data_IF_078026671656
#
_entry.id   IF_078026671656
#
_cell.length_a   1.000
_cell.length_b   1.000
_cell.length_c   1.000
_cell.angle_alpha   90.00
_cell.angle_beta   90.00
_cell.angle_gamma   90.00
#
_symmetry.space_group_name_H-M   'P 1'
#
loop_
_entity.id
_entity.type
_entity.pdbx_description
1 polymer ?
#
# COMPACT_ATOMS: atom_id res chain seq x y z
N UNK A 1 16.90 25.15 -10.56
CA UNK A 1 16.74 25.05 -9.25
C UNK A 1 16.35 23.45 -9.08
N UNK A 2 17.87 22.82 -8.35
CA UNK A 2 17.22 21.54 -7.59
C UNK A 2 16.35 20.88 -6.93
N UNK A 3 15.53 21.26 -6.43
CA UNK A 3 14.26 21.77 -5.28
C UNK A 3 13.07 21.19 -6.38
N UNK A 4 12.96 21.39 -7.44
CA UNK A 4 11.67 21.16 -8.45
C UNK A 4 11.77 19.48 -9.08
N UNK A 5 12.76 18.66 -8.44
CA UNK A 5 12.74 17.47 -8.60
C UNK A 5 12.19 16.78 -7.60
N UNK A 6 12.53 17.30 -6.32
CA UNK A 6 11.66 16.88 -5.49
C UNK A 6 10.02 16.63 -4.98
N UNK A 7 9.60 15.60 -5.11
CA UNK A 7 8.41 15.41 -5.29
C UNK A 7 7.75 14.66 -3.93
N UNK A 8 6.90 15.33 -3.24
CA UNK A 8 5.85 14.85 -1.82
C UNK A 8 5.07 14.09 -2.41
N UNK A 9 4.01 13.01 -2.04
CA UNK A 9 3.07 12.57 -2.36
C UNK A 9 2.30 12.17 -1.13
N UNK A 10 1.34 11.51 -0.85
CA UNK A 10 0.06 11.08 0.03
C UNK A 10 -0.79 10.59 -0.63
N UNK A 11 -1.33 9.43 -0.27
CA UNK A 11 -2.09 8.78 -0.28
C UNK A 11 -2.88 7.61 0.22
N UNK A 12 -4.28 7.59 -0.16
CA UNK A 12 -5.19 6.70 0.65
C UNK A 12 -5.34 5.65 -0.03
N UNK A 13 -5.95 4.38 0.51
CA UNK A 13 -6.48 3.14 -0.57
C UNK A 13 -7.24 2.04 0.51
N UNK A 14 -7.16 1.38 -0.81
CA UNK A 14 -7.79 0.05 -0.45
C UNK A 14 -6.61 -1.36 -0.38
N UNK A 15 -6.74 -2.15 0.34
CA UNK A 15 -6.12 -3.44 0.55
C UNK A 15 -6.70 -4.70 0.39
N UNK A 16 -6.24 -5.75 -0.20
CA UNK A 16 -6.76 -7.18 0.52
C UNK A 16 -5.38 -8.07 0.62
N UNK A 17 -5.33 -8.09 1.98
CA UNK A 17 -4.30 -9.10 1.67
C UNK A 17 -4.53 -10.65 1.79
N UNK A 18 -4.22 -11.17 0.93
CA UNK A 18 -4.10 -13.05 0.90
C UNK A 18 -3.54 -13.65 1.69
N UNK A 19 -3.78 -13.77 3.21
CA UNK A 19 -3.45 -14.76 4.26
C UNK A 19 -3.14 -16.07 3.85
N UNK A 20 -1.76 -16.80 4.31
CA UNK A 20 -1.86 -18.59 3.83
C UNK A 20 -0.66 -18.55 4.76
N UNK A 21 -0.74 -20.36 5.24
CA UNK A 21 0.18 -20.75 6.05
C UNK A 21 0.05 -21.90 5.84
N UNK A 22 0.93 -23.22 6.07
CA UNK A 22 1.08 -24.28 5.77
C UNK A 22 1.25 -25.14 8.02
N UNK A 23 0.72 -25.68 8.19
CA UNK A 23 1.13 -26.56 9.32
C UNK A 23 2.01 -27.59 9.16
N UNK A 24 3.32 -27.61 8.81
CA UNK A 24 4.14 -28.52 8.94
C UNK A 24 4.92 -28.68 10.05
N UNK A 25 4.85 -29.90 10.16
CA UNK A 25 5.26 -30.51 11.39
C UNK A 25 4.05 -30.07 13.05
N UNK A 26 3.16 -30.22 12.23
CA UNK A 26 1.63 -29.68 13.39
C UNK A 26 0.64 -30.79 12.67
N UNK A 27 0.24 -31.10 13.61
CA UNK A 27 -1.23 -31.78 13.72
C UNK A 27 -2.75 -31.08 13.91
N UNK A 28 -3.82 -31.00 13.64
CA UNK A 28 -4.63 -30.29 13.89
C UNK A 28 -6.16 -31.05 14.71
N UNK A 29 -6.32 -30.57 15.42
CA UNK A 29 -7.54 -31.11 16.54
C UNK A 29 -8.93 -30.33 16.13
N UNK A 30 -9.62 -31.47 16.02
CA UNK A 30 -11.08 -30.55 15.64
C UNK A 30 -12.39 -30.69 16.90
N UNK A 31 -12.98 -29.97 17.51
CA UNK A 31 -13.79 -30.07 17.73
C UNK A 31 -15.65 -29.61 17.46
N UNK A 32 -16.14 -30.70 17.29
CA UNK A 32 -17.89 -29.65 16.53
C UNK A 32 -18.20 -28.65 16.83
N UNK A 33 -18.73 -27.82 16.25
CA UNK A 33 -18.75 -26.24 16.63
C UNK A 33 -17.79 -25.63 16.84
N UNK A 34 -16.78 -26.04 17.26
CA UNK A 34 -15.85 -24.77 17.91
C UNK A 34 -14.62 -24.63 16.86
N UNK A 35 -13.61 -23.44 17.07
CA UNK A 35 -12.73 -23.34 16.27
C UNK A 35 -11.39 -24.53 16.44
N UNK A 36 -10.59 -25.02 15.62
CA UNK A 36 -10.01 -25.58 15.27
C UNK A 36 -8.48 -25.56 16.27
N UNK A 37 -7.87 -26.61 16.67
CA UNK A 37 -6.46 -26.39 18.02
C UNK A 37 -5.45 -26.89 16.62
N UNK A 38 -4.13 -26.31 17.06
CA UNK A 38 -3.12 -27.12 16.56
C UNK A 38 -2.31 -27.22 17.71
N UNK A 39 -1.42 -28.77 17.37
CA UNK A 39 -0.48 -28.88 18.44
C UNK A 39 1.03 -30.53 17.51
N UNK A 40 2.25 -29.98 18.30
CA UNK A 40 3.16 -30.06 17.54
C UNK A 40 2.97 -32.13 17.40
N UNK A 41 2.89 -32.71 16.05
CA UNK A 41 2.85 -34.36 15.65
C UNK A 41 3.42 -35.09 17.33
N UNK A 42 5.20 -34.56 17.71
CA UNK A 42 5.38 -35.29 18.71
C UNK A 42 5.21 -34.64 20.28
N UNK A 43 4.14 -33.60 20.31
CA UNK A 43 3.83 -33.42 21.73
C UNK A 43 2.40 -32.99 22.08
N UNK A 44 1.85 -32.84 23.19
CA UNK A 44 0.28 -32.59 23.40
C UNK A 44 -0.01 -31.30 23.64
N UNK A 45 1.02 -30.12 23.61
CA UNK A 45 0.93 -29.10 23.74
C UNK A 45 -0.18 -28.49 22.70
N UNK A 46 -1.61 -28.08 22.93
CA UNK A 46 -2.33 -27.72 21.99
C UNK A 46 -2.45 -25.88 21.87
N UNK A 47 -2.80 -25.32 21.01
CA UNK A 47 -2.70 -23.80 20.78
C UNK A 47 -3.99 -23.34 20.03
N UNK A 48 -4.71 -22.48 19.96
CA UNK A 48 -6.00 -22.15 19.94
C UNK A 48 -5.72 -21.01 18.81
N UNK A 49 -4.50 -19.93 18.75
CA UNK A 49 -4.13 -19.28 18.08
C UNK A 49 -2.55 -19.33 17.54
N UNK A 50 -2.25 -19.35 16.36
CA UNK A 50 -1.11 -19.49 15.94
C UNK A 50 -0.67 -18.85 14.79
N UNK A 51 -1.34 -17.67 14.15
CA UNK A 51 -1.56 -16.96 13.24
C UNK A 51 -0.46 -15.42 13.48
N UNK A 52 -1.42 -14.88 14.69
CA UNK A 52 -1.05 -13.59 14.85
C UNK A 52 -0.13 -13.31 16.10
N UNK A 53 -1.08 -14.56 17.25
CA UNK A 53 -0.10 -14.54 18.78
C UNK A 53 -0.02 -16.18 19.28
N UNK A 54 0.72 -17.07 19.91
CA UNK A 54 0.39 -17.91 20.24
C UNK A 54 -0.29 -18.17 21.46
N UNK A 55 -1.45 -18.60 21.63
CA UNK A 55 -1.86 -19.04 22.73
C UNK A 55 -2.01 -20.44 22.86
N UNK A 56 -2.40 -20.79 24.26
CA UNK A 56 -2.28 -22.24 24.77
C UNK A 56 -4.50 -22.39 25.05
N UNK A 57 -4.50 -23.62 23.88
CA UNK A 57 -5.81 -24.18 24.20
C UNK A 57 -6.33 -24.72 25.02
N UNK A 58 -7.64 -24.27 26.02
CA UNK A 58 -7.86 -24.74 26.97
C UNK A 58 -8.80 -26.42 26.25
N UNK A 59 -8.93 -27.58 27.09
CA UNK A 59 -9.88 -28.38 26.83
C UNK A 59 -10.85 -27.98 26.23
N UNK A 60 -11.28 -28.48 24.93
CA UNK A 60 -12.87 -28.28 24.46
C UNK A 60 -13.31 -29.26 24.68
N UNK A 61 -13.49 -30.58 24.75
CA UNK A 61 -14.34 -31.79 24.45
C UNK A 61 -13.61 -32.94 23.49
N UNK A 62 -14.31 -34.07 23.25
CA UNK A 62 -13.28 -34.89 22.57
C UNK A 62 -13.67 -34.40 21.37
N UNK A 63 -12.43 -35.20 20.60
CA UNK A 63 -11.64 -34.50 19.47
C UNK A 63 -13.09 -35.52 18.33
N UNK A 64 -13.84 -34.56 17.09
CA UNK A 64 -14.85 -35.25 16.29
C UNK A 64 -13.58 -35.44 14.64
N UNK A 65 -12.34 -35.02 14.89
CA UNK A 65 -11.56 -34.90 13.79
C UNK A 65 -9.64 -34.53 13.95
N UNK A 66 -9.17 -35.78 13.64
CA UNK A 66 -7.91 -34.85 14.04
C UNK A 66 -6.87 -35.76 12.85
N UNK A 67 -5.79 -34.97 12.23
CA UNK A 67 -5.31 -34.94 11.07
C UNK A 67 -3.73 -34.36 11.28
N UNK A 68 -2.60 -34.83 10.97
CA UNK A 68 -1.46 -34.83 10.96
C UNK A 68 -0.64 -34.43 9.40
N UNK A 69 0.35 -33.18 9.84
CA UNK A 69 0.74 -33.26 8.62
C UNK A 69 1.85 -33.93 7.65
N UNK A 70 2.07 -35.01 8.22
CA UNK A 70 3.07 -35.96 7.86
C UNK A 70 2.35 -37.07 7.05
N UNK A 71 0.58 -36.86 7.05
CA UNK A 71 -0.14 -37.66 5.89
C UNK A 71 -0.65 -36.98 4.87
N UNK A 72 -0.73 -35.57 5.33
CA UNK A 72 -1.80 -34.51 4.35
C UNK A 72 -0.73 -33.19 4.43
N UNK A 73 -1.41 -32.11 3.22
CA UNK A 73 -1.02 -30.78 3.13
C UNK A 73 -2.24 -30.11 4.22
N UNK A 74 -1.74 -29.67 5.30
CA UNK A 74 -2.73 -28.72 6.16
C UNK A 74 -2.25 -27.67 6.10
N UNK A 75 -2.95 -26.70 6.67
CA UNK A 75 -2.80 -25.00 6.67
C UNK A 75 -4.49 -24.52 6.31
N UNK A 76 -4.05 -23.00 6.19
CA UNK A 76 -5.31 -22.59 6.25
C UNK A 76 -5.08 -20.92 5.42
N UNK A 77 -6.09 -20.83 5.13
CA UNK A 77 -6.08 -19.17 3.82
C UNK A 77 -6.63 -18.38 4.36
N UNK A 78 -7.26 -17.41 4.05
CA UNK A 78 -7.62 -16.48 4.70
C UNK A 78 -7.92 -14.97 3.52
N UNK A 79 -8.43 -14.08 4.17
CA UNK A 79 -8.51 -12.82 3.41
C UNK A 79 -7.90 -11.83 4.91
N UNK A 80 -7.52 -10.47 4.75
CA UNK A 80 -7.44 -9.50 5.43
C UNK A 80 -7.67 -7.93 4.60
N UNK A 81 -8.61 -7.36 5.53
CA UNK A 81 -8.89 -5.96 4.67
C UNK A 81 -8.07 -4.60 4.91
N UNK A 82 -7.35 -3.63 4.02
CA UNK A 82 -6.38 -2.78 4.82
C UNK A 82 -7.29 -1.46 4.34
N UNK A 83 -6.31 -0.59 4.97
CA UNK A 83 -6.48 0.58 4.52
C UNK A 83 -5.09 1.47 5.12
N UNK A 84 -4.40 1.50 3.70
CA UNK A 84 -3.02 2.45 3.63
C UNK A 84 -3.19 3.84 4.02
N UNK A 85 -2.58 4.51 5.00
CA UNK A 85 -2.40 5.74 4.23
C UNK A 85 -0.50 5.80 4.15
N UNK A 86 -0.02 6.10 2.92
CA UNK A 86 1.10 6.38 2.67
C UNK A 86 1.77 7.57 2.20
N UNK A 87 3.23 8.19 2.84
CA UNK A 87 3.80 9.04 2.37
C UNK A 87 4.75 8.95 1.86
N UNK A 88 5.15 9.82 0.54
CA UNK A 88 6.42 9.12 -0.09
C UNK A 88 7.46 10.53 -0.26
N UNK A 89 8.45 10.54 -0.45
CA UNK A 89 9.58 11.81 -0.71
C UNK A 89 10.20 11.09 -1.76
N UNK A 90 10.38 11.63 -3.25
CA UNK A 90 11.23 10.99 -4.43
C UNK A 90 11.97 12.59 -4.74
N UNK A 91 13.03 12.23 -5.46
CA UNK A 91 13.98 12.67 -6.47
C UNK A 91 13.29 12.38 -7.90
N UNK A 92 13.20 13.28 -9.09
CA UNK A 92 13.03 12.69 -10.68
C UNK A 92 13.72 13.34 -11.04
N UNK A 93 14.72 12.26 -11.52
CA UNK A 93 15.72 12.64 -12.88
C UNK A 93 15.83 12.22 -14.03
N UNK A 94 16.28 13.08 -14.92
CA UNK A 94 16.39 13.01 -16.15
C UNK A 94 14.71 13.28 -16.83
N UNK A 95 13.58 13.74 -16.09
CA UNK A 95 12.17 13.46 -16.26
C UNK A 95 11.57 12.50 -16.24
N UNK A 96 12.20 11.19 -16.04
CA UNK A 96 11.87 9.30 -16.16
C UNK A 96 11.95 8.55 -15.45
N UNK A 97 13.03 9.11 -14.67
CA UNK A 97 13.55 7.99 -12.98
C UNK A 97 13.24 8.34 -11.63
N UNK A 98 12.32 7.90 -11.05
CA UNK A 98 12.29 8.28 -9.46
C UNK A 98 13.05 7.46 -8.60
N UNK A 99 13.69 7.70 -7.79
CA UNK A 99 14.22 7.19 -6.01
C UNK A 99 14.26 8.08 -5.03
N UNK A 100 13.71 7.03 -4.35
CA UNK A 100 13.11 7.61 -3.27
C UNK A 100 12.98 7.03 -1.74
N UNK A 101 12.21 7.09 -0.75
CA UNK A 101 11.40 6.59 -0.01
C UNK A 101 9.88 7.17 0.33
N UNK A 102 9.63 6.02 1.20
CA UNK A 102 8.38 6.69 2.12
C UNK A 102 8.06 5.80 3.42
N UNK A 103 7.04 6.13 4.10
CA UNK A 103 6.23 5.36 5.05
C UNK A 103 5.22 5.28 4.75
N UNK A 104 4.63 4.16 5.39
CA UNK A 104 3.02 3.80 5.68
C UNK A 104 2.65 3.46 6.64
N UNK A 105 1.30 3.62 6.87
CA UNK A 105 0.40 3.28 8.12
C UNK A 105 -0.61 2.32 7.48
N UNK A 106 -0.72 1.21 7.91
CA UNK A 106 -1.65 0.53 7.40
C UNK A 106 -2.69 -0.27 8.65
N UNK A 107 -4.00 0.54 8.44
CA UNK A 107 -4.95 -0.41 9.21
C UNK A 107 -5.23 -1.72 8.85
N UNK A 108 -5.42 -3.03 9.53
CA UNK A 108 -5.51 -4.11 8.65
C UNK A 108 -6.71 -4.81 9.53
N UNK A 109 -7.44 -5.74 8.78
CA UNK A 109 -8.71 -6.62 9.90
C UNK A 109 -8.41 -7.52 9.12
N UNK A 110 -8.20 -8.94 9.84
CA UNK A 110 -8.01 -10.02 9.55
C UNK A 110 -9.26 -10.82 9.77
N UNK A 111 -9.92 -11.88 8.60
CA UNK A 111 -11.15 -12.42 8.30
C UNK A 111 -10.53 -13.62 8.85
N UNK A 112 -12.04 -14.40 8.41
CA UNK A 112 -11.93 -16.14 8.59
C UNK A 112 -11.01 -16.42 7.77
N UNK A 113 -10.33 -17.45 8.82
CA UNK A 113 -9.41 -18.81 7.88
C UNK A 113 -10.09 -19.85 7.91
N UNK A 114 -9.69 -20.39 6.69
CA UNK A 114 -10.42 -21.64 5.49
C UNK A 114 -9.64 -22.80 6.14
N UNK A 115 -9.71 -23.81 6.38
CA UNK A 115 -8.67 -25.05 5.66
C UNK A 115 -8.41 -25.06 4.46
N UNK A 116 -6.97 -25.44 4.23
CA UNK A 116 -6.72 -25.63 2.78
C UNK A 116 -7.13 -27.30 2.24
N UNK A 117 -7.24 -28.28 3.55
CA UNK A 117 -7.83 -29.63 3.45
C UNK A 117 -8.92 -29.83 3.87
N UNK A 118 -9.69 -30.87 4.12
CA UNK A 118 -10.86 -31.35 4.86
C UNK A 118 -11.79 -30.15 5.03
N UNK A 119 -12.41 -29.55 4.07
CA UNK A 119 -12.69 -28.34 4.85
C UNK A 119 -14.19 -28.75 5.18
N UNK A 120 -14.54 -29.82 4.97
CA UNK A 120 -16.03 -30.86 5.31
C UNK A 120 -15.75 -30.84 6.86
N UNK A 121 -14.46 -30.89 7.13
CA UNK A 121 -14.06 -31.55 8.87
C UNK A 121 -13.44 -31.01 9.77
N UNK A 122 -12.70 -29.75 8.68
CA UNK A 122 -12.30 -28.36 10.01
C UNK A 122 -12.90 -27.24 9.90
N UNK A 123 -13.19 -26.69 11.11
CA UNK A 123 -13.84 -25.68 11.03
C UNK A 123 -13.10 -24.57 10.32
N UNK A 124 -13.90 -23.05 10.22
CA UNK A 124 -13.19 -22.23 9.65
C UNK A 124 -12.97 -21.29 11.11
N UNK A 125 -11.80 -20.53 11.05
CA UNK A 125 -11.63 -19.72 12.42
C UNK A 125 -11.51 -18.37 12.41
N UNK A 126 -11.21 -17.43 13.08
CA UNK A 126 -10.85 -15.84 13.30
C UNK A 126 -9.68 -15.81 14.26
N UNK A 127 -9.10 -15.19 14.20
CA UNK A 127 -7.94 -15.15 15.31
C UNK A 127 -8.71 -13.89 16.36
N UNK A 128 -8.11 -14.03 17.86
CA UNK A 128 -9.41 -13.37 18.38
C UNK A 128 -8.83 -11.59 18.19
N UNK A 129 -7.70 -11.54 18.19
CA UNK A 129 -6.63 -9.97 17.90
C UNK A 129 -6.53 -10.06 16.56
N UNK A 130 -7.97 -9.80 15.73
CA UNK A 130 -8.54 -9.66 14.28
C UNK A 130 -7.71 -8.74 13.60
N UNK A 131 -7.81 -7.57 14.45
CA UNK A 131 -7.60 -5.71 14.10
C UNK A 131 -6.18 -5.50 14.67
N UNK A 132 -5.49 -4.75 13.69
CA UNK A 132 -5.11 -3.66 14.19
C UNK A 132 -4.12 -3.24 13.20
N UNK A 133 -2.77 -2.83 13.24
CA UNK A 133 -2.25 -1.81 12.39
C UNK A 133 -0.25 -2.43 12.06
N UNK A 134 0.01 -1.97 10.85
CA UNK A 134 1.07 -2.39 10.24
C UNK A 134 2.10 -0.61 9.88
N UNK A 135 3.22 -0.38 9.97
CA UNK A 135 3.59 0.35 10.09
C UNK A 135 4.94 -0.25 9.06
N UNK A 136 5.52 0.55 8.07
CA UNK A 136 5.82 0.24 6.96
C UNK A 136 7.04 1.54 6.29
N UNK A 137 8.20 1.12 6.11
CA UNK A 137 8.96 1.75 5.62
C UNK A 137 9.97 1.34 4.67
N UNK A 138 10.33 2.04 3.52
CA UNK A 138 10.55 1.70 2.65
C UNK A 138 12.01 2.66 1.24
N UNK A 139 12.09 1.79 0.32
CA UNK A 139 12.96 2.84 -0.91
C UNK A 139 12.00 2.68 -1.89
N UNK A 140 12.00 3.53 -2.76
CA UNK A 140 11.00 3.85 -3.69
C UNK A 140 11.99 3.86 -5.15
N UNK A 141 11.73 2.65 -6.05
CA UNK A 141 12.39 3.00 -7.72
C UNK A 141 11.19 2.73 -8.35
N UNK A 142 11.44 4.24 -9.46
CA UNK A 142 10.06 3.86 -10.59
C UNK A 142 11.11 4.30 -11.69
N UNK A 143 10.41 3.91 -12.67
CA UNK A 143 10.71 4.54 -14.46
C UNK A 143 9.01 4.49 -15.05
N UNK A 144 9.08 5.96 -15.61
CA UNK A 144 8.01 6.93 -16.60
C UNK A 144 8.24 6.12 -17.59
N UNK A 145 7.17 5.44 -18.37
CA UNK A 145 7.18 5.14 -19.38
C UNK A 145 6.58 5.68 -21.18
N UNK A 146 5.71 5.94 -20.41
CA UNK A 146 4.43 6.71 -21.37
C UNK A 146 3.58 7.79 -21.15
N UNK A 147 3.51 8.53 -21.88
CA UNK A 147 2.78 10.03 -21.11
C UNK A 147 1.61 10.03 -22.60
N UNK A 148 0.36 10.42 -22.22
CA UNK A 148 -0.75 10.49 -23.26
C UNK A 148 -1.80 11.52 -22.80
N UNK A 149 -1.50 12.33 -23.06
CA UNK A 149 -1.69 13.71 -23.16
C UNK A 149 -1.45 14.47 -21.71
N UNK A 150 -2.54 14.68 -20.80
CA UNK A 150 -2.14 14.68 -19.11
C UNK A 150 -1.97 14.11 -18.08
N UNK A 151 -1.64 12.69 -18.95
CA UNK A 151 -1.25 11.30 -18.32
C UNK A 151 -0.39 10.27 -18.21
N UNK A 152 0.24 10.21 -16.65
CA UNK A 152 1.73 9.80 -16.85
C UNK A 152 2.34 8.58 -16.07
N UNK A 153 2.38 7.54 -16.79
CA UNK A 153 2.48 6.48 -16.72
C UNK A 153 3.65 5.57 -16.31
N UNK A 154 3.66 5.26 -14.86
CA UNK A 154 5.88 5.43 -14.21
C UNK A 154 4.91 4.01 -13.41
N UNK A 155 5.98 2.84 -14.00
CA UNK A 155 6.36 1.37 -13.01
C UNK A 155 7.15 1.66 -11.85
N UNK A 156 6.93 1.39 -11.18
CA UNK A 156 7.61 1.39 -9.62
C UNK A 156 7.65 0.30 -8.62
N UNK A 157 8.63 0.20 -8.01
CA UNK A 157 8.90 -1.08 -7.02
C UNK A 157 9.21 0.02 -5.57
N UNK A 158 8.41 -0.84 -4.58
CA UNK A 158 8.83 -0.43 -3.49
C UNK A 158 9.21 -1.71 -2.47
N UNK A 159 10.69 -1.39 -1.82
CA UNK A 159 10.69 -2.50 -0.98
C UNK A 159 11.61 -2.14 0.44
N UNK A 160 11.19 -3.03 1.37
CA UNK A 160 11.66 -2.53 2.88
C UNK A 160 10.98 -3.22 3.72
N UNK A 161 11.28 -2.59 4.84
CA UNK A 161 11.11 -3.06 6.09
C UNK A 161 8.99 -3.03 6.98
N UNK A 162 8.93 -3.66 7.43
CA UNK A 162 7.37 -3.74 8.02
C UNK A 162 7.55 -3.78 9.59
N UNK A 163 6.50 -3.33 10.34
CA UNK A 163 6.75 -3.29 11.58
C UNK A 163 5.60 -3.79 12.10
N UNK A 164 4.37 -4.73 12.53
CA UNK A 164 3.00 -5.29 13.24
C UNK A 164 2.49 -4.43 14.38
N UNK A 165 1.68 -4.14 14.24
CA UNK A 165 1.06 -3.19 15.58
C UNK A 165 1.12 -3.90 16.87
N UNK A 166 -0.15 -3.51 17.81
CA UNK A 166 -0.38 -4.57 18.58
C UNK A 166 -1.08 -5.86 18.60
N UNK A 167 -1.47 -6.17 17.81
CA UNK A 167 -2.33 -7.00 17.17
C UNK A 167 -1.36 -8.73 17.33
N UNK A 168 -0.21 -8.09 17.17
CA UNK A 168 0.90 -9.45 17.11
C UNK A 168 2.09 -9.32 18.32
N UNK A 169 2.10 -10.50 18.68
CA UNK A 169 3.25 -10.71 19.57
C UNK A 169 4.53 -10.65 18.40
N UNK A 170 5.26 -9.35 19.01
CA UNK A 170 6.40 -9.11 17.92
C UNK A 170 7.44 -10.31 18.91
N UNK A 171 7.71 -10.57 19.75
CA UNK A 171 8.71 -11.11 20.17
C UNK A 171 8.95 -12.64 19.49
N UNK A 172 7.75 -13.25 19.06
CA UNK A 172 7.66 -14.61 18.24
C UNK A 172 7.77 -14.52 16.97
N UNK A 173 8.08 -13.18 16.19
CA UNK A 173 7.78 -12.94 14.78
C UNK A 173 9.32 -12.85 14.57
N UNK A 174 9.63 -13.62 13.11
CA UNK A 174 10.76 -13.00 13.09
C UNK A 174 10.11 -12.46 11.50
N UNK A 175 10.18 -11.80 10.97
CA UNK A 175 9.95 -10.52 10.03
C UNK A 175 10.91 -10.84 8.72
N UNK A 176 10.41 -11.11 7.50
CA UNK A 176 10.50 -10.92 6.28
C UNK A 176 10.65 -9.34 5.21
N UNK A 177 11.75 -9.37 4.57
CA UNK A 177 11.28 -8.20 4.19
C UNK A 177 10.00 -7.95 2.86
N UNK A 178 9.36 -6.64 2.86
CA UNK A 178 8.35 -6.52 1.98
C UNK A 178 9.23 -6.21 0.22
N UNK A 179 8.05 -6.64 -0.54
CA UNK A 179 8.45 -5.68 -2.26
C UNK A 179 7.04 -5.31 -3.19
N UNK A 180 6.85 -4.57 -3.18
CA UNK A 180 5.99 -4.28 -3.97
C UNK A 180 5.74 -3.34 -5.01
N UNK A 181 5.61 -3.92 -6.33
CA UNK A 181 5.40 -3.55 -7.76
C UNK A 181 4.04 -2.92 -7.74
N UNK A 182 4.54 -1.74 -8.44
CA UNK A 182 2.71 -1.09 -9.10
C UNK A 182 3.00 -0.26 -10.42
N UNK A 183 1.63 -0.02 -10.87
CA UNK A 183 1.44 1.35 -11.61
C UNK A 183 1.04 2.72 -11.32
N UNK A 184 1.90 3.65 -11.25
CA UNK A 184 0.95 4.87 -10.84
C UNK A 184 0.81 5.30 -12.64
N UNK A 185 -0.49 5.98 -12.07
CA UNK A 185 -1.27 6.84 -13.45
C UNK A 185 -1.75 8.04 -12.53
N UNK A 186 -0.37 9.25 -13.46
CA UNK A 186 -0.28 10.41 -12.42
C UNK A 186 -1.36 11.55 -13.28
N UNK A 187 -2.25 12.39 -13.29
CA UNK A 187 -2.60 13.43 -14.13
C UNK A 187 -2.18 14.88 -13.70
N UNK A 188 -1.79 15.83 -14.43
CA UNK A 188 -1.43 17.07 -14.42
C UNK A 188 -2.49 17.74 -13.60
N UNK A 189 -3.09 18.73 -12.67
CA UNK A 189 -3.86 19.52 -12.11
C UNK A 189 -3.53 20.69 -12.13
N UNK A 190 -2.21 21.41 -11.23
CA UNK A 190 -1.40 22.08 -10.94
C UNK A 190 -0.14 22.33 -11.67
N UNK A 191 0.28 23.09 -12.05
CA UNK A 191 2.46 22.81 -11.87
C UNK A 191 2.75 22.62 -10.32
N UNK A 192 1.75 22.07 -9.32
CA UNK A 192 2.42 22.09 -8.13
C UNK A 192 1.66 20.54 -7.54
N UNK A 193 0.74 20.55 -8.33
CA UNK A 193 -0.31 19.20 -7.47
C UNK A 193 -0.75 18.19 -8.28
N UNK A 194 -0.54 17.31 -8.87
CA UNK A 194 -0.84 15.97 -9.71
C UNK A 194 -2.11 14.98 -8.69
N UNK A 195 -2.91 14.69 -9.50
CA UNK A 195 -3.62 13.49 -8.86
C UNK A 195 -3.25 11.69 -9.40
N UNK A 196 -2.96 11.01 -8.34
CA UNK A 196 -2.92 9.70 -9.04
C UNK A 196 -3.69 8.47 -8.49
N UNK A 197 -3.36 7.71 -9.42
CA UNK A 197 -3.87 6.16 -9.10
C UNK A 197 -2.57 4.95 -8.88
N UNK A 198 -2.98 4.26 -7.89
CA UNK A 198 -1.85 3.33 -7.73
C UNK A 198 -2.16 1.64 -7.84
N UNK A 199 -2.76 1.27 -8.74
CA UNK A 199 -2.88 -0.39 -8.19
C UNK A 199 -1.20 -1.20 -8.10
N UNK A 200 -1.53 -1.46 -6.96
CA UNK A 200 -0.10 -2.41 -7.25
C UNK A 200 -0.23 -3.86 -6.16
N UNK A 201 0.67 -5.17 -6.63
CA UNK A 201 1.05 -6.20 -5.45
C UNK A 201 2.17 -5.84 -4.92
N UNK A 202 1.64 -6.77 -3.28
CA UNK A 202 2.58 -6.43 -2.86
C UNK A 202 2.91 -8.12 -1.94
N UNK A 203 4.23 -8.97 -1.72
CA UNK A 203 4.80 -9.63 -1.72
C UNK A 203 5.27 -9.75 -0.40
N UNK A 204 5.19 -10.22 1.23
CA UNK A 204 5.78 -10.13 1.99
C UNK A 204 5.61 -11.64 2.82
N UNK A 205 6.25 -11.65 4.04
CA UNK A 205 6.20 -13.12 5.04
C UNK A 205 6.41 -13.10 6.25
N UNK A 206 6.27 -13.72 7.38
CA UNK A 206 7.27 -13.64 8.68
C UNK A 206 6.67 -15.01 9.05
N UNK A 207 7.86 -15.50 9.61
CA UNK A 207 7.72 -16.99 10.61
C UNK A 207 7.29 -16.18 11.80
N UNK A 208 6.59 -17.31 12.54
CA UNK A 208 5.59 -16.83 13.61
C UNK A 208 6.83 -18.57 14.42
N UNK A 209 7.44 -18.16 15.34
CA UNK A 209 7.72 -18.86 16.69
C UNK A 209 6.74 -19.54 17.71
N UNK A 210 6.57 -20.84 17.62
CA UNK A 210 5.24 -21.63 18.45
C UNK A 210 5.94 -21.91 19.99
N UNK A 211 5.94 -21.30 20.97
CA UNK A 211 6.76 -21.61 22.37
C UNK A 211 6.54 -23.00 22.78
N UNK A 212 6.80 -23.79 23.28
CA UNK A 212 6.60 -25.61 23.57
C UNK A 212 5.90 -26.50 22.52
N UNK A 213 6.14 -26.00 20.78
CA UNK A 213 6.30 -27.01 20.11
C UNK A 213 7.90 -28.14 19.41
N UNK A 214 8.82 -27.61 20.54
CA UNK A 214 9.92 -28.04 20.21
C UNK A 214 10.52 -27.68 19.07
N UNK A 215 10.54 -26.24 19.02
CA UNK A 215 11.02 -25.00 18.43
C UNK A 215 11.09 -24.94 16.86
N UNK A 216 9.22 -25.67 16.95
CA UNK A 216 8.52 -25.42 15.17
C UNK A 216 8.08 -23.89 15.54
N UNK A 217 8.42 -23.62 13.90
CA UNK A 217 7.92 -22.24 13.67
C UNK A 217 7.03 -22.10 12.28
N UNK A 218 5.95 -21.77 12.02
CA UNK A 218 5.00 -21.39 11.28
C UNK A 218 5.66 -20.26 10.33
N UNK A 219 5.44 -20.59 8.97
CA UNK A 219 5.76 -19.22 8.06
C UNK A 219 4.07 -19.06 7.19
N UNK A 220 3.79 -17.67 7.60
CA UNK A 220 2.89 -16.76 7.11
C UNK A 220 3.27 -15.97 5.65
N UNK A 221 2.31 -15.81 4.93
CA UNK A 221 2.64 -15.36 3.70
C UNK A 221 1.43 -14.12 3.91
N UNK A 222 1.56 -13.06 3.54
CA UNK A 222 0.72 -12.30 3.52
C UNK A 222 0.65 -10.94 2.58
N UNK A 223 0.85 -11.59 1.10
CA UNK A 223 0.35 -11.00 -0.18
C UNK A 223 -0.67 -10.33 -0.03
N UNK A 224 -0.20 -8.87 -0.87
CA UNK A 224 -1.88 -8.00 -1.28
C UNK A 224 -1.86 -7.33 -2.22
N UNK A 225 -2.88 -7.42 -2.37
CA UNK A 225 -3.27 -6.12 -3.86
C UNK A 225 -4.00 -4.82 -2.97
N UNK A 226 -3.41 -3.60 -3.91
CA UNK A 226 -3.83 -2.28 -3.43
C UNK A 226 -4.07 -1.80 -4.42
N UNK A 227 -5.11 -0.68 -3.97
CA UNK A 227 -5.96 0.47 -4.89
C UNK A 227 -5.11 1.98 -4.28
N UNK A 228 -4.04 2.05 -4.36
CA UNK A 228 -4.34 3.91 -3.74
C UNK A 228 -4.45 4.85 -4.57
N UNK A 229 -4.94 6.09 -4.14
CA UNK A 229 -5.49 7.07 -4.83
C UNK A 229 -4.85 8.31 -4.08
N UNK A 230 -4.33 9.39 -4.50
CA UNK A 230 -3.30 10.12 -3.69
C UNK A 230 -3.04 11.38 -4.48
N UNK A 231 -2.30 12.54 -4.32
CA UNK A 231 -1.86 13.84 -4.81
C UNK A 231 -0.49 13.92 -4.38
N UNK A 232 0.16 14.06 -4.90
CA UNK A 232 1.88 14.77 -5.60
C UNK A 232 2.13 16.14 -5.16
N UNK A 233 2.60 16.70 -5.07
CA UNK A 233 3.31 17.94 -4.68
C UNK A 233 4.46 18.16 -5.19
N UNK A 234 5.03 19.32 -6.03
CA UNK A 234 6.46 19.06 -6.34
C UNK A 234 6.29 20.85 -6.52
N UNK A 235 7.90 20.96 -5.95
CA UNK A 235 8.23 22.59 -6.36
C UNK A 235 8.09 23.10 -7.94
N UNK A 236 7.76 24.48 -8.17
CA UNK A 236 7.52 24.87 -9.72
C UNK A 236 9.01 24.77 -10.04
N UNK A 237 9.25 24.94 -11.15
CA UNK A 237 10.43 25.06 -12.46
C UNK A 237 10.67 26.46 -11.96
N UNK A 238 9.75 27.57 -12.12
CA UNK A 238 10.35 29.18 -12.00
C UNK A 238 9.70 29.75 -10.94
N UNK A 239 10.40 30.30 -10.71
CA UNK A 239 10.51 31.33 -8.95
C UNK A 239 9.40 32.23 -9.51
N UNK A 240 8.29 32.64 -8.31
CA UNK A 240 7.33 34.17 -8.71
C UNK A 240 8.49 34.92 -9.11
N UNK A 241 7.66 35.95 -10.01
CA UNK A 241 8.12 37.25 -10.34
C UNK A 241 8.38 37.82 -9.08
N UNK A 242 9.67 38.54 -8.51
CA UNK A 242 9.99 38.99 -7.82
C UNK A 242 9.13 40.56 -7.59
N UNK A 243 9.02 41.30 -9.13
CA UNK A 243 8.26 42.79 -9.11
C UNK A 243 7.00 42.42 -8.35
N UNK A 244 6.29 43.40 -7.43
CA UNK A 244 5.12 43.09 -6.84
C UNK A 244 4.28 43.79 -7.47
N UNK A 245 4.47 45.00 -8.71
CA UNK A 245 3.54 45.27 -9.81
C UNK A 245 3.56 44.87 -11.51
N UNK A 246 4.15 43.71 -11.53
CA UNK A 246 3.79 42.76 -12.44
C UNK A 246 3.09 42.16 -12.02
N UNK A 247 1.83 42.43 -13.12
CA UNK A 247 0.56 41.61 -13.68
C UNK A 247 0.61 41.09 -14.74
N UNK A 248 1.57 40.47 -15.40
CA UNK A 248 1.84 39.36 -16.38
C UNK A 248 1.21 37.77 -16.10
N UNK A 249 0.18 37.54 -16.56
CA UNK A 249 -0.47 36.14 -16.33
C UNK A 249 -0.05 35.00 -16.80
N UNK A 250 0.84 34.99 -17.73
CA UNK A 250 1.99 33.82 -17.85
C UNK A 250 3.35 33.95 -17.42
N UNK A 251 4.17 33.18 -17.66
CA UNK A 251 5.75 33.36 -17.52
C UNK A 251 6.18 34.22 -18.72
N UNK A 252 6.93 34.85 -17.82
CA UNK A 252 7.84 36.43 -18.77
C UNK A 252 8.78 36.53 -18.13
N UNK A 253 10.21 36.70 -18.80
CA UNK A 253 10.79 37.67 -18.57
C UNK A 253 11.47 38.51 -17.82
N UNK A 254 11.98 39.18 -16.80
CA UNK A 254 12.39 39.96 -16.37
C UNK A 254 13.97 40.52 -16.25
N UNK A 255 14.37 41.10 -17.48
CA UNK A 255 15.89 40.95 -17.53
C UNK A 255 16.08 39.80 -18.44
N UNK A 256 17.75 38.87 -17.76
CA UNK A 256 17.79 38.00 -18.73
C UNK A 256 17.27 36.59 -17.93
N UNK A 257 16.11 36.78 -16.69
CA UNK A 257 15.70 35.31 -15.54
C UNK A 257 14.03 35.27 -16.27
N UNK A 258 13.59 34.31 -16.28
CA UNK A 258 12.04 34.29 -16.60
C UNK A 258 11.58 33.74 -15.40
N UNK A 259 10.76 34.21 -15.14
CA UNK A 259 9.59 34.34 -14.02
C UNK A 259 8.19 33.95 -14.29
N UNK A 260 7.94 33.16 -13.20
CA UNK A 260 6.29 32.51 -13.07
C UNK A 260 5.38 33.43 -12.61
N UNK A 261 4.36 33.69 -13.12
CA UNK A 261 3.34 34.71 -12.99
C UNK A 261 3.09 34.69 -11.60
N UNK A 262 2.85 35.50 -10.89
CA UNK A 262 2.11 36.09 -9.69
C UNK A 262 0.75 36.26 -9.84
N UNK A 263 0.31 36.35 -10.79
CA UNK A 263 -1.05 36.48 -10.60
C UNK A 263 -1.70 35.06 -11.18
N UNK A 264 -1.14 34.23 -11.41
CA UNK A 264 -1.64 32.78 -11.37
C UNK A 264 -1.38 31.59 -10.31
N UNK A 265 -3.06 31.31 -9.95
CA UNK A 265 -3.36 30.64 -9.09
C UNK A 265 -2.38 29.36 -8.80
N UNK A 266 -1.91 28.60 -7.56
CA UNK A 266 -1.93 27.76 -7.29
C UNK A 266 -2.25 26.18 -7.84
N UNK A 267 -3.98 26.32 -7.97
CA UNK A 267 -4.64 25.43 -8.11
C UNK A 267 -4.87 25.17 -9.61
N UNK A 268 -4.43 25.33 -10.51
CA UNK A 268 -4.84 25.56 -11.79
C UNK A 268 -3.76 25.90 -12.28
N UNK A 269 -3.94 25.54 -14.26
CA UNK A 269 -2.97 24.86 -14.54
C UNK A 269 -2.72 25.88 -15.78
N UNK A 270 -1.55 26.46 -15.57
CA UNK A 270 -1.29 27.44 -16.99
C UNK A 270 -1.53 26.57 -18.40
N UNK A 271 -2.10 27.63 -18.98
CA UNK A 271 -2.02 27.65 -20.49
C UNK A 271 -0.92 28.74 -21.14
N UNK A 272 0.37 27.86 -21.81
CA UNK A 272 1.66 28.93 -22.24
C UNK A 272 1.34 29.67 -23.18
N UNK A 273 0.10 29.78 -24.02
CA UNK A 273 -0.71 30.81 -24.58
C UNK A 273 -1.32 31.78 -24.13
N UNK A 274 -1.79 31.88 -23.54
CA UNK A 274 -2.49 32.73 -23.23
C UNK A 274 -3.13 33.68 -21.74
N UNK A 275 -2.10 32.43 -20.81
CA UNK A 275 -2.83 32.49 -19.36
C UNK A 275 -4.38 32.64 -18.39
N UNK A 276 -4.69 31.90 -17.36
CA UNK A 276 -5.67 31.53 -17.20
C UNK A 276 -7.06 32.59 -17.20
N UNK A 277 -6.30 33.87 -16.74
CA UNK A 277 -6.87 34.90 -16.35
C UNK A 277 -7.56 36.04 -17.62
N UNK A 278 -7.99 35.59 -18.94
CA UNK A 278 -8.92 36.27 -19.78
C UNK A 278 -10.17 36.00 -19.94
N UNK A 279 -10.84 37.34 -19.75
CA UNK A 279 -12.39 37.37 -19.01
C UNK A 279 -12.97 36.49 -19.82
N UNK A 280 -12.95 37.21 -21.19
CA UNK A 280 -13.75 36.32 -22.11
C UNK A 280 -13.42 34.69 -22.43
N UNK A 281 -12.50 34.08 -22.01
CA UNK A 281 -12.52 32.84 -21.89
C UNK A 281 -13.25 32.37 -20.50
N UNK A 282 -13.30 32.79 -19.53
CA UNK A 282 -13.76 32.24 -18.55
C UNK A 282 -15.69 32.48 -18.71
N UNK A 283 -16.13 33.12 -19.08
CA UNK A 283 -17.28 33.40 -19.84
C UNK A 283 -17.80 32.30 -21.26
N UNK A 284 -16.81 32.06 -22.35
CA UNK A 284 -17.12 31.22 -22.79
C UNK A 284 -16.77 29.55 -23.07
N UNK A 285 -16.08 29.63 -21.37
CA UNK A 285 -15.98 27.90 -21.03
C UNK A 285 -17.18 27.51 -21.22
N UNK A 286 -17.84 27.97 -20.62
CA UNK A 286 -19.67 27.02 -20.50
C UNK A 286 -19.95 26.89 -21.81
N UNK A 287 -19.85 27.62 -22.61
CA UNK A 287 -20.26 27.65 -24.14
C UNK A 287 -19.71 26.20 -25.32
N UNK A 288 -18.29 27.01 -25.05
CA UNK A 288 -17.51 25.80 -25.60
C UNK A 288 -17.31 24.28 -25.42
N UNK A 289 -17.77 24.12 -24.44
CA UNK A 289 -17.67 22.69 -23.64
C UNK A 289 -17.61 21.35 -24.45
N UNK A 290 -18.63 21.53 -25.70
CA UNK A 290 -19.04 20.22 -26.54
C UNK A 290 -17.79 20.46 -27.99
N UNK A 291 -17.06 21.76 -27.81
CA UNK A 291 -16.01 22.01 -29.11
C UNK A 291 -14.84 20.43 -28.78
N UNK A 292 -14.16 19.96 -29.53
CA UNK A 292 -13.25 19.37 -29.98
C UNK A 292 -12.15 20.03 -29.60
N UNK A 293 -12.09 21.65 -29.77
CA UNK A 293 -11.04 22.47 -28.84
C UNK A 293 -11.86 23.53 -28.26
N UNK A 294 -12.48 23.70 -26.69
CA UNK A 294 -13.20 24.47 -26.39
C UNK A 294 -12.20 25.99 -26.08
N UNK A 295 -11.55 26.49 -26.74
CA UNK A 295 -10.13 27.41 -26.95
C UNK A 295 -10.67 27.78 -28.36
#
# INVERSE_FOLDING_TARGET
>A
MILKNFVFSGSVGYGNTFLSHKLDGFAISQVDGVAPTIFPIDRNNRYNNWVNTVSGADPQGPDSFVVSSDSTKLGFKGNALNIPLKLTLHYEFLNKYRVGGGFSYEIMSMGNYRPIGYADKINTFRPDNYSGFMKKYFLLLGVSFYRWNDLLFTGDANVGGYNPGNNFVKSLIKKGVFANVGVTVEKDFSEYIKVFVRPSFEIKNYTLSVPGSGDRSIVHNLNAFYVNVGFSYRFPELAKCYHPDCHAQINHAHGNKEYRSRMHPFWKKQNPHYGENYPKLIKEKRKNRKKLNPY
#
